data_IF_977657581364
#
_entry.id   IF_977657581364
#
_cell.length_a   1.000
_cell.length_b   1.000
_cell.length_c   1.000
_cell.angle_alpha   90.00
_cell.angle_beta   90.00
_cell.angle_gamma   90.00
#
_symmetry.space_group_name_H-M   'P 1'
#
loop_
_entity.id
_entity.type
_entity.pdbx_description
1 polymer ?
#
# COMPACT_ATOMS: atom_id res chain seq x y z
N UNK A 1 22.13 -14.48 5.54
CA UNK A 1 22.09 -13.35 5.78
C UNK A 1 20.90 -12.66 6.19
N UNK A 2 20.76 -12.00 7.60
CA UNK A 2 19.75 -11.32 8.36
C UNK A 2 19.76 -10.43 7.73
N UNK A 3 17.98 -10.20 7.30
CA UNK A 3 17.66 -9.02 6.81
C UNK A 3 18.52 -7.57 7.73
N UNK A 4 19.17 -6.60 7.36
CA UNK A 4 19.29 -5.60 8.33
C UNK A 4 18.75 -4.45 7.88
N UNK A 5 18.02 -4.67 8.89
CA UNK A 5 16.26 -3.27 9.39
C UNK A 5 17.17 -2.41 9.47
N UNK A 6 18.44 -1.64 9.60
CA UNK A 6 18.70 -0.26 8.95
C UNK A 6 19.26 0.01 7.71
N UNK A 7 19.24 -1.22 6.67
CA UNK A 7 18.97 -0.77 5.85
C UNK A 7 17.89 -0.48 5.05
N UNK A 8 16.45 -1.24 5.62
CA UNK A 8 15.27 -0.96 5.20
C UNK A 8 14.71 0.41 5.72
N UNK A 9 15.29 1.23 5.47
CA UNK A 9 15.24 2.76 5.02
C UNK A 9 13.97 3.28 4.38
N UNK A 10 13.15 2.39 3.94
CA UNK A 10 12.16 2.49 2.90
C UNK A 10 11.08 2.65 3.68
N UNK A 11 10.89 3.69 4.76
CA UNK A 11 9.85 4.54 5.81
C UNK A 11 10.69 5.66 6.09
N UNK A 12 11.79 6.33 5.79
CA UNK A 12 12.42 7.50 5.55
C UNK A 12 11.56 8.27 4.29
N UNK A 13 10.65 8.26 4.07
CA UNK A 13 9.39 8.97 3.13
C UNK A 13 8.76 9.70 4.18
N UNK A 14 8.86 9.67 5.65
CA UNK A 14 8.16 10.34 6.36
C UNK A 14 8.50 11.04 7.73
N UNK A 15 8.57 11.92 8.51
CA UNK A 15 9.18 11.50 10.01
C UNK A 15 8.07 10.50 10.76
N UNK A 16 8.85 9.99 12.03
CA UNK A 16 8.04 9.04 12.41
C UNK A 16 6.55 9.98 13.40
N UNK A 17 6.57 10.50 13.15
CA UNK A 17 5.59 11.32 14.04
C UNK A 17 4.61 11.66 12.77
N UNK A 18 4.74 11.11 11.73
CA UNK A 18 3.42 11.78 10.59
C UNK A 18 2.46 10.94 10.30
N UNK A 19 2.72 9.20 11.00
CA UNK A 19 1.26 8.56 11.05
C UNK A 19 0.99 8.01 12.31
N UNK A 20 0.02 8.84 12.77
CA UNK A 20 -0.48 8.30 14.11
C UNK A 20 -2.17 7.68 14.23
N UNK A 21 -2.33 6.77 15.17
CA UNK A 21 -3.29 6.58 15.55
C UNK A 21 -4.00 6.77 16.85
N UNK A 22 -4.94 6.91 16.80
CA UNK A 22 -5.40 8.10 17.75
C UNK A 22 -5.12 8.93 18.94
N UNK A 23 -4.18 10.07 18.03
CA UNK A 23 -3.04 10.79 18.56
C UNK A 23 -1.92 10.23 18.77
N UNK A 24 -1.40 9.39 18.45
CA UNK A 24 -0.21 8.71 19.25
C UNK A 24 0.83 7.89 17.96
N UNK A 25 2.09 7.99 18.04
CA UNK A 25 2.54 7.78 16.84
C UNK A 25 2.72 6.79 16.39
N UNK A 26 2.87 5.87 15.40
CA UNK A 26 2.42 4.75 14.98
C UNK A 26 3.92 4.07 15.32
N UNK A 27 4.26 2.58 15.81
CA UNK A 27 5.30 1.88 15.69
C UNK A 27 5.88 1.01 14.91
N UNK A 28 5.99 1.84 13.45
CA UNK A 28 5.97 1.50 12.01
C UNK A 28 6.87 0.60 11.90
N UNK A 29 8.44 0.71 12.26
CA UNK A 29 9.16 -0.38 12.49
C UNK A 29 9.22 -1.65 13.38
N UNK A 30 8.53 -1.34 14.54
CA UNK A 30 8.10 -2.76 14.87
C UNK A 30 6.99 -3.52 14.40
N UNK A 31 5.95 -3.03 13.80
CA UNK A 31 4.85 -3.39 13.17
C UNK A 31 5.13 -4.25 12.44
N UNK A 32 5.96 -3.55 10.91
CA UNK A 32 6.57 -4.33 9.98
C UNK A 32 8.25 -5.48 10.30
N UNK A 33 8.39 -5.69 11.20
CA UNK A 33 10.06 -6.48 11.20
C UNK A 33 9.37 -7.75 11.67
N UNK A 34 8.34 -8.06 11.70
CA UNK A 34 8.02 -9.54 11.51
C UNK A 34 7.57 -9.85 10.16
N UNK A 35 6.49 -9.15 9.41
CA UNK A 35 6.08 -9.78 8.38
C UNK A 35 7.17 -9.60 7.48
N UNK A 36 7.86 -8.40 6.95
CA UNK A 36 9.29 -8.09 6.38
C UNK A 36 10.25 -9.09 6.29
N UNK A 37 10.59 -9.66 7.87
CA UNK A 37 11.16 -11.11 7.78
C UNK A 37 10.64 -12.46 6.96
N UNK A 38 9.30 -12.04 7.25
CA UNK A 38 8.77 -13.40 6.82
C UNK A 38 8.77 -13.77 5.48
N UNK A 39 8.15 -12.14 4.49
CA UNK A 39 8.76 -11.69 3.23
C UNK A 39 10.20 -11.95 2.65
N UNK A 40 10.83 -11.53 3.68
CA UNK A 40 12.32 -11.61 3.00
C UNK A 40 12.76 -13.41 3.14
N UNK A 41 12.12 -13.50 3.39
CA UNK A 41 12.75 -15.47 3.90
C UNK A 41 11.75 -16.12 2.67
N UNK A 42 10.41 -15.68 2.38
CA UNK A 42 9.68 -16.37 1.42
C UNK A 42 10.36 -16.22 -0.33
N UNK A 43 11.04 -14.51 -0.01
CA UNK A 43 11.27 -14.26 -1.55
C UNK A 43 12.13 -15.10 -1.73
N UNK A 44 13.46 -15.79 -0.59
CA UNK A 44 14.39 -16.64 -1.13
C UNK A 44 14.19 -18.05 -1.50
N UNK A 45 12.55 -18.57 -1.36
CA UNK A 45 11.84 -19.98 -1.90
C UNK A 45 11.27 -19.85 -2.46
N UNK A 46 10.79 -18.88 -3.19
CA UNK A 46 10.04 -18.57 -4.52
C UNK A 46 11.01 -18.20 -5.55
N UNK A 47 11.94 -18.19 -5.67
CA UNK A 47 12.48 -17.62 -7.04
C UNK A 47 12.51 -16.42 -7.58
N UNK A 48 12.38 -16.87 -9.40
CA UNK A 48 11.97 -15.71 -10.21
C UNK A 48 10.25 -15.57 -10.66
N UNK A 49 9.42 -16.16 -9.86
CA UNK A 49 8.08 -16.39 -10.42
C UNK A 49 6.90 -15.92 -9.58
N UNK A 50 6.34 -14.85 -9.65
CA UNK A 50 4.99 -14.30 -9.38
C UNK A 50 4.66 -13.51 -8.27
N UNK A 51 3.89 -12.66 -8.49
CA UNK A 51 2.87 -12.00 -7.93
C UNK A 51 2.07 -12.39 -6.04
N UNK A 52 3.12 -12.45 -5.38
CA UNK A 52 2.43 -12.70 -3.48
C UNK A 52 2.39 -11.53 -2.95
N UNK A 53 2.58 -10.63 -3.51
CA UNK A 53 2.49 -9.02 -2.72
C UNK A 53 0.55 -8.66 -3.11
N UNK A 54 -0.13 -8.45 -2.32
CA UNK A 54 -1.53 -7.76 -3.13
C UNK A 54 -1.51 -6.51 -1.99
N UNK A 55 -1.86 -5.30 -2.99
CA UNK A 55 -1.38 -3.96 -2.32
C UNK A 55 -3.09 -3.33 -2.42
N UNK A 56 -3.60 -3.23 -0.75
CA UNK A 56 -4.97 -2.80 -0.56
C UNK A 56 -4.96 -1.29 -0.02
N UNK A 57 -5.28 -0.09 -1.07
CA UNK A 57 -4.93 1.53 -0.83
C UNK A 57 -6.70 1.44 -0.36
N UNK A 58 -6.25 2.65 1.02
CA UNK A 58 -7.08 3.48 1.78
C UNK A 58 -8.15 3.83 1.27
N UNK A 59 -9.39 3.87 1.57
CA UNK A 59 -10.58 5.03 1.66
C UNK A 59 -11.30 5.45 2.28
N UNK A 60 -11.06 6.39 2.36
CA UNK A 60 -12.18 7.73 2.70
C UNK A 60 -12.87 8.76 1.68
N UNK A 61 -14.16 8.93 1.75
CA UNK A 61 -14.53 9.77 0.81
C UNK A 61 -14.22 11.13 0.90
N UNK A 62 -13.96 11.59 0.07
CA UNK A 62 -13.24 13.47 -0.17
C UNK A 62 -14.33 13.98 0.36
N UNK A 63 -15.66 13.74 0.43
CA UNK A 63 -16.45 14.44 1.26
C UNK A 63 -16.93 14.22 2.71
N UNK A 64 -16.32 13.55 3.33
CA UNK A 64 -16.25 13.04 4.76
C UNK A 64 -16.15 14.19 5.77
N UNK A 65 -17.48 14.63 6.21
CA UNK A 65 -17.16 15.96 7.23
C UNK A 65 -17.03 15.36 8.61
N UNK A 66 -16.69 13.79 9.24
CA UNK A 66 -16.41 13.34 10.40
C UNK A 66 -15.32 12.18 10.18
N UNK A 67 -14.63 12.41 10.94
CA UNK A 67 -13.58 10.80 10.80
C UNK A 67 -14.55 9.67 11.03
N UNK A 68 -13.89 8.58 10.36
CA UNK A 68 -14.17 7.08 9.84
C UNK A 68 -13.43 6.67 9.99
N UNK A 69 -13.50 5.43 11.27
CA UNK A 69 -12.75 4.59 11.62
C UNK A 69 -12.04 3.57 10.75
N UNK A 70 -13.20 3.11 10.04
CA UNK A 70 -13.08 2.01 8.89
C UNK A 70 -14.26 1.97 7.90
N UNK A 71 -14.23 2.58 6.66
CA UNK A 71 -15.16 3.01 5.71
C UNK A 71 -15.63 1.43 5.28
N UNK A 72 -17.21 0.89 4.57
CA UNK A 72 -17.49 -0.59 4.81
C UNK A 72 -17.08 -0.68 3.10
N UNK A 73 -16.19 0.63 2.03
CA UNK A 73 -16.02 -0.12 0.99
C UNK A 73 -14.16 -0.18 1.39
N UNK A 74 -13.84 0.03 2.41
CA UNK A 74 -12.46 -0.05 2.53
C UNK A 74 -12.19 -1.62 2.86
N UNK A 75 -13.31 -1.76 4.23
CA UNK A 75 -13.15 -3.33 4.82
C UNK A 75 -13.66 -4.38 3.51
N UNK A 76 -14.74 -4.24 2.55
CA UNK A 76 -14.77 -4.91 1.36
C UNK A 76 -13.64 -4.97 0.59
N UNK A 77 -12.61 -4.39 0.25
CA UNK A 77 -11.53 -4.68 -0.77
C UNK A 77 -10.62 -5.68 0.69
N UNK A 78 -10.75 -5.27 1.53
CA UNK A 78 -10.04 -6.34 2.68
C UNK A 78 -10.29 -7.73 2.43
N UNK A 79 -11.86 -7.81 2.21
CA UNK A 79 -12.15 -9.00 1.90
C UNK A 79 -12.01 -9.43 0.85
N UNK A 80 -11.78 -8.89 -0.28
CA UNK A 80 -11.35 -9.14 -2.09
C UNK A 80 -10.07 -9.50 -1.94
N UNK A 81 -8.98 -8.50 -1.09
CA UNK A 81 -7.69 -9.31 -0.77
C UNK A 81 -7.45 -10.64 -0.26
N UNK A 82 -8.25 -11.20 1.10
CA UNK A 82 -8.37 -11.93 1.38
C UNK A 82 -8.56 -13.16 0.65
N UNK A 83 -9.61 -13.39 -0.40
CA UNK A 83 -10.17 -14.30 -1.02
C UNK A 83 -8.91 -14.48 -2.10
N UNK A 84 -8.17 -13.32 -2.53
CA UNK A 84 -7.14 -13.82 -3.24
C UNK A 84 -5.77 -14.02 -3.03
N UNK A 85 -5.76 -13.99 -1.79
CA UNK A 85 -4.39 -14.03 -0.63
C UNK A 85 -4.86 -15.83 -0.58
N UNK A 86 -6.16 -16.52 -0.79
CA UNK A 86 -6.49 -17.98 -0.63
C UNK A 86 -5.95 -18.83 -1.98
N UNK A 87 -6.28 -17.66 -3.31
CA UNK A 87 -5.87 -18.42 -4.34
C UNK A 87 -4.45 -18.20 -4.64
N UNK A 88 -3.69 -17.39 -3.86
CA UNK A 88 -2.20 -16.87 -3.96
C UNK A 88 -0.97 -17.60 -3.02
N UNK A 89 -1.72 -18.57 -2.37
CA UNK A 89 -0.91 -19.35 -1.12
C UNK A 89 0.47 -18.53 -0.77
N UNK A 90 0.28 -18.43 0.43
CA UNK A 90 1.38 -17.76 1.05
C UNK A 90 1.37 -15.83 0.48
N UNK A 91 0.82 -15.63 -0.07
CA UNK A 91 0.78 -13.96 -0.39
C UNK A 91 0.73 -12.87 0.55
N UNK A 92 1.13 -12.24 0.70
CA UNK A 92 1.02 -10.98 1.43
C UNK A 92 0.05 -9.59 1.33
N UNK A 93 -0.50 -9.27 2.70
CA UNK A 93 -1.52 -7.93 1.54
C UNK A 93 -0.63 -7.11 2.77
N UNK A 94 -0.33 -5.73 1.54
CA UNK A 94 0.25 -4.43 2.17
C UNK A 94 -0.97 -3.28 2.03
N UNK A 95 -1.01 -3.03 3.50
CA UNK A 95 -1.97 -1.97 3.35
C UNK A 95 -1.75 -0.56 3.81
N UNK A 96 -2.27 0.54 2.93
CA UNK A 96 -1.42 1.55 2.60
C UNK A 96 -2.37 2.61 2.87
N UNK A 97 -1.88 3.67 3.06
CA UNK A 97 -2.78 5.02 3.71
C UNK A 97 -2.82 5.58 4.97
N UNK A 98 -2.56 7.10 5.06
CA UNK A 98 -2.41 7.71 6.30
C UNK A 98 -3.45 8.32 7.04
N UNK A 99 -3.42 9.62 7.84
CA UNK A 99 -4.26 9.83 8.44
C UNK A 99 -4.64 11.47 7.62
N UNK A 100 -5.39 10.99 6.36
CA UNK A 100 -5.68 12.31 5.21
C UNK A 100 -7.00 12.97 5.27
N UNK A 101 -7.81 11.82 5.39
CA UNK A 101 -9.53 12.51 5.51
C UNK A 101 -10.39 11.89 6.45
N UNK A 102 -11.44 12.89 7.63
CA UNK A 102 -10.95 14.60 7.06
C UNK A 102 -9.98 14.81 7.85
N UNK A 103 -9.39 15.95 7.22
CA UNK A 103 -7.78 17.08 7.45
C UNK A 103 -8.31 16.82 8.82
N UNK A 104 -7.09 16.59 9.75
CA UNK A 104 -6.68 16.51 10.96
C UNK A 104 -7.52 14.82 11.66
N UNK A 105 -7.80 13.88 11.11
CA UNK A 105 -8.39 13.16 11.46
C UNK A 105 -7.77 11.75 12.76
N UNK A 106 -8.19 11.71 13.44
CA UNK A 106 -7.21 10.79 14.46
C UNK A 106 -7.01 9.56 14.00
N UNK A 107 -7.51 8.92 13.03
CA UNK A 107 -7.79 7.60 12.02
C UNK A 107 -6.81 7.51 11.00
N UNK A 108 -5.90 6.58 11.19
CA UNK A 108 -4.76 5.87 10.20
C UNK A 108 -5.34 4.86 9.50
N UNK A 109 -5.67 4.89 8.00
CA UNK A 109 -6.54 3.87 7.07
C UNK A 109 -5.83 2.65 7.13
N UNK A 110 -4.28 2.74 7.00
CA UNK A 110 -3.41 1.42 6.83
C UNK A 110 -3.42 0.79 8.22
N UNK A 111 -3.48 1.78 9.21
CA UNK A 111 -3.76 0.94 10.83
C UNK A 111 -4.97 0.36 10.61
N UNK A 112 -6.02 1.03 10.86
CA UNK A 112 -7.45 0.64 11.10
C UNK A 112 -7.32 -0.84 9.64
N UNK A 113 -7.04 -0.95 8.64
CA UNK A 113 -6.97 -1.94 8.04
C UNK A 113 -6.37 -2.84 8.64
N UNK A 114 -5.03 -2.76 8.86
CA UNK A 114 -3.98 -3.68 9.33
C UNK A 114 -5.16 -4.47 10.36
N UNK A 115 -5.43 -4.00 11.66
CA UNK A 115 -6.12 -4.21 12.60
C UNK A 115 -7.54 -5.06 12.05
N UNK A 116 -7.92 -4.91 11.10
CA UNK A 116 -9.21 -5.66 10.92
C UNK A 116 -8.44 -6.93 9.57
N UNK A 117 -7.72 -6.70 9.20
CA UNK A 117 -7.36 -8.25 8.50
C UNK A 117 -6.64 -8.87 9.52
N UNK A 118 -6.50 -8.75 10.79
CA UNK A 118 -5.90 -10.05 11.67
C UNK A 118 -6.93 -9.95 13.08
N UNK A 119 -7.65 -9.00 12.80
CA UNK A 119 -8.64 -9.64 14.35
C UNK A 119 -9.96 -9.89 13.32
N UNK A 120 -10.66 -9.48 12.34
CA UNK A 120 -11.82 -9.51 12.06
C UNK A 120 -11.35 -10.62 10.67
N UNK A 121 -10.70 -10.48 9.64
CA UNK A 121 -10.71 -11.39 8.82
C UNK A 121 -9.26 -12.62 9.30
N UNK A 122 -9.06 -13.04 10.32
CA UNK A 122 -7.95 -13.68 10.14
C UNK A 122 -6.59 -14.19 9.63
N UNK A 123 -6.14 -13.03 9.19
CA UNK A 123 -4.78 -13.09 8.27
C UNK A 123 -3.36 -12.89 9.45
N UNK A 124 -2.88 -13.82 9.36
CA UNK A 124 -1.45 -13.60 10.47
C UNK A 124 -0.65 -12.24 9.98
N UNK A 125 -0.15 -12.17 11.47
CA UNK A 125 0.13 -10.78 11.37
C UNK A 125 1.27 -10.82 10.79
N UNK A 126 2.35 -11.95 10.49
CA UNK A 126 3.60 -12.12 9.60
C UNK A 126 3.22 -11.81 8.36
N UNK A 127 2.19 -11.98 7.86
CA UNK A 127 1.47 -11.98 6.59
C UNK A 127 1.21 -10.18 6.09
N UNK A 128 1.11 -9.66 7.29
CA UNK A 128 -0.21 -7.91 7.01
C UNK A 128 1.31 -6.76 6.96
N UNK A 129 1.82 -6.65 6.16
CA UNK A 129 2.71 -5.10 5.52
C UNK A 129 1.63 -3.66 6.19
N UNK A 130 2.52 -2.80 6.65
CA UNK A 130 2.21 -1.61 6.98
C UNK A 130 2.53 -0.43 6.01
N UNK A 131 1.77 0.30 5.46
CA UNK A 131 1.87 1.37 5.12
C UNK A 131 1.13 2.73 5.06
N UNK A 132 1.84 3.08 6.41
CA UNK A 132 0.67 4.53 7.07
C UNK A 132 1.29 5.95 6.22
N UNK A 133 2.23 6.00 5.42
CA UNK A 133 2.50 7.14 5.71
C UNK A 133 1.94 7.85 4.14
N UNK A 134 0.95 7.02 3.31
CA UNK A 134 0.42 7.98 1.94
C UNK A 134 -0.64 8.59 1.78
N UNK A 135 -0.31 9.61 1.35
CA UNK A 135 -1.57 11.10 1.57
C UNK A 135 -2.52 11.19 0.10
N UNK A 136 -2.15 10.33 -0.52
CA UNK A 136 -2.89 10.22 -1.92
C UNK A 136 -2.78 8.90 -2.98
N UNK A 137 -3.65 8.73 -3.55
CA UNK A 137 -3.64 7.35 -4.12
C UNK A 137 -2.44 7.34 -5.24
N UNK A 138 -1.80 7.87 -5.30
CA UNK A 138 -0.53 8.30 -6.05
C UNK A 138 0.67 7.56 -4.89
N UNK A 139 0.90 8.05 -3.93
CA UNK A 139 1.61 8.10 -2.91
C UNK A 139 1.67 5.95 -2.24
N UNK A 140 0.04 6.07 -2.03
CA UNK A 140 0.11 4.55 -1.93
C UNK A 140 0.91 3.44 -2.41
N UNK A 141 0.36 3.52 -4.40
CA UNK A 141 1.28 2.51 -4.77
C UNK A 141 3.10 3.02 -4.90
N UNK A 142 3.52 4.29 -4.44
CA UNK A 142 4.73 4.52 -4.65
C UNK A 142 5.27 4.25 -3.37
N UNK A 143 4.60 4.22 -2.68
CA UNK A 143 5.59 3.74 -1.17
C UNK A 143 5.13 2.23 -0.86
N UNK A 144 4.57 1.66 -1.15
CA UNK A 144 4.51 0.40 -1.78
C UNK A 144 5.90 -0.40 -2.59
N UNK A 145 5.95 0.36 -4.02
CA UNK A 145 6.36 -0.06 -4.83
C UNK A 145 7.91 0.11 -4.72
N UNK A 146 8.17 1.65 -3.80
CA UNK A 146 10.02 1.29 -3.33
C UNK A 146 10.24 0.29 -2.39
N UNK A 147 9.25 -0.17 -1.45
CA UNK A 147 9.31 -1.31 -0.69
C UNK A 147 9.62 -2.71 -1.48
N UNK A 148 8.89 -2.87 -2.85
CA UNK A 148 9.01 -4.29 -3.73
C UNK A 148 10.51 -4.18 -4.56
N UNK A 149 10.35 -2.58 -4.91
CA UNK A 149 11.90 -2.43 -5.02
C UNK A 149 13.18 -2.71 -5.02
N UNK A 150 13.22 -2.51 -3.07
CA UNK A 150 14.34 -2.60 -2.74
C UNK A 150 14.34 -4.29 -1.76
N UNK A 151 13.30 -5.12 -1.86
CA UNK A 151 12.97 -6.41 -1.80
C UNK A 151 13.35 -6.82 -2.84
N UNK A 152 13.85 -6.71 -4.34
CA UNK A 152 13.83 -7.09 -5.10
C UNK A 152 12.05 -7.75 -5.59
N UNK A 153 11.86 -6.98 -5.75
CA UNK A 153 9.90 -7.84 -6.23
C UNK A 153 10.08 -6.86 -7.14
N UNK A 154 9.26 -7.48 -8.27
CA UNK A 154 8.51 -7.17 -9.76
C UNK A 154 7.46 -6.43 -10.24
N UNK A 155 6.77 -7.29 -9.39
CA UNK A 155 4.90 -7.20 -9.84
C UNK A 155 4.50 -7.67 -8.20
N UNK A 156 3.41 -6.89 -7.90
CA UNK A 156 1.95 -6.74 -7.03
C UNK A 156 0.72 -6.43 -7.74
N UNK A 157 -0.50 -7.34 -6.95
CA UNK A 157 -1.82 -7.39 -7.78
C UNK A 157 -2.10 -6.04 -6.83
N UNK A 158 -2.95 -4.33 -7.21
CA UNK A 158 -3.45 -4.12 -6.32
C UNK A 158 -4.76 -4.21 -6.68
N UNK A 159 -5.80 -4.64 -4.94
CA UNK A 159 -7.11 -4.23 -5.06
C UNK A 159 -8.18 -3.03 -4.76
N UNK A 160 -8.64 -2.93 -5.06
CA UNK A 160 -9.42 -1.46 -5.14
C UNK A 160 -11.45 -1.57 -6.13
N UNK A 161 -11.43 -0.79 -5.66
CA UNK A 161 -13.24 -0.94 -6.52
C UNK A 161 -13.40 0.72 -6.07
N UNK A 162 -14.49 1.12 -7.06
CA UNK A 162 -15.08 2.06 -7.92
C UNK A 162 -14.70 2.70 -8.06
N UNK A 163 -14.55 4.06 -8.95
CA UNK A 163 -13.65 4.93 -9.64
C UNK A 163 -12.63 4.81 -9.24
N UNK A 164 -11.77 4.30 -8.13
CA UNK A 164 -10.74 4.14 -7.38
C UNK A 164 -9.62 3.12 -8.85
N UNK A 165 -10.64 1.89 -9.30
CA UNK A 165 -10.41 0.72 -10.05
C UNK A 165 -10.30 1.67 -11.31
N UNK A 166 -11.14 2.35 -11.64
CA UNK A 166 -10.83 2.65 -13.20
C UNK A 166 -9.56 3.84 -13.02
N UNK A 167 -9.51 4.36 -11.88
CA UNK A 167 -8.10 5.37 -12.02
C UNK A 167 -6.99 4.78 -11.82
N UNK A 168 -6.66 3.37 -11.75
CA UNK A 168 -5.95 2.85 -11.60
C UNK A 168 -5.70 1.87 -12.68
N UNK A 169 -6.71 1.36 -13.01
CA UNK A 169 -6.72 0.46 -14.23
C UNK A 169 -6.61 1.14 -15.52
N UNK A 170 -6.67 2.08 -16.09
CA UNK A 170 -6.43 2.65 -17.07
C UNK A 170 -5.72 4.07 -16.70
N UNK A 171 -4.40 4.05 -16.20
CA UNK A 171 -3.76 5.17 -16.19
C UNK A 171 -3.57 6.25 -17.51
N UNK A 172 -3.66 5.76 -18.19
CA UNK A 172 -3.48 6.56 -19.53
C UNK A 172 -4.80 7.27 -19.67
N UNK A 173 -5.90 6.48 -19.96
CA UNK A 173 -7.01 7.28 -19.89
C UNK A 173 -7.84 8.23 -19.06
N UNK A 174 -7.30 7.12 -17.86
CA UNK A 174 -7.65 8.88 -16.22
C UNK A 174 -6.81 9.38 -16.08
N UNK A 175 -6.92 10.38 -14.86
CA UNK A 175 -6.01 11.16 -14.62
C UNK A 175 -4.48 10.95 -14.10
N UNK A 176 -4.16 9.87 -13.39
CA UNK A 176 -3.36 9.07 -12.78
C UNK A 176 -2.20 9.24 -13.11
N UNK A 177 -1.94 8.87 -14.34
CA UNK A 177 -0.37 9.40 -14.75
C UNK A 177 0.04 10.56 -15.14
N UNK A 178 -1.41 11.91 -15.11
CA UNK A 178 -0.92 13.16 -15.10
C UNK A 178 -0.30 13.91 -13.55
N UNK A 179 -1.39 13.38 -12.88
CA UNK A 179 -1.51 13.24 -11.67
C UNK A 179 0.06 12.96 -11.13
N UNK A 180 0.79 12.06 -11.29
CA UNK A 180 2.01 11.39 -11.26
C UNK A 180 3.20 11.69 -11.43
N UNK A 181 3.12 12.36 -12.74
CA UNK A 181 4.02 13.77 -13.42
C UNK A 181 4.29 14.91 -12.61
N UNK A 182 2.39 15.40 -12.41
CA UNK A 182 2.46 16.87 -12.01
C UNK A 182 2.56 16.75 -10.45
N UNK A 183 2.45 15.89 -9.44
CA UNK A 183 2.61 15.88 -7.81
C UNK A 183 4.20 15.29 -7.84
N UNK A 184 4.48 14.40 -8.23
CA UNK A 184 6.14 12.82 -7.90
C UNK A 184 7.34 13.81 -8.98
N UNK A 185 6.48 14.29 -10.27
CA UNK A 185 7.20 14.40 -11.07
C UNK A 185 7.89 13.20 -12.31
N UNK A 186 7.51 11.92 -12.23
CA UNK A 186 8.00 10.62 -12.52
C UNK A 186 6.22 10.03 -12.31
N UNK A 187 6.46 8.66 -13.52
CA UNK A 187 5.24 8.25 -13.18
C UNK A 187 5.58 6.69 -12.60
N UNK A 188 4.48 5.96 -11.79
CA UNK A 188 4.89 4.85 -11.02
C UNK A 188 5.42 3.25 -11.31
N UNK A 189 5.07 3.44 -13.01
CA UNK A 189 5.53 2.09 -13.76
C UNK A 189 4.17 1.64 -14.24
N UNK A 190 4.51 0.72 -14.21
CA UNK A 190 2.87 -0.20 -15.39
C UNK A 190 1.81 -0.57 -14.29
N UNK A 191 0.51 -0.60 -14.99
CA UNK A 191 -0.52 -0.85 -14.31
C UNK A 191 -1.34 -1.02 -15.57
N UNK A 192 -2.04 -2.68 -15.23
CA UNK A 192 -2.55 -2.97 -16.02
C UNK A 192 -4.13 -3.63 -14.98
N UNK A 193 -4.86 -3.31 -15.70
CA UNK A 193 -6.30 -4.03 -15.68
C UNK A 193 -6.53 -5.44 -16.01
N UNK A 194 -6.71 -6.07 -15.13
CA UNK A 194 -6.72 -7.85 -15.19
C UNK A 194 -8.51 -8.29 -15.09
N UNK A 195 -9.24 -7.01 -15.18
CA UNK A 195 -10.99 -7.45 -15.33
C UNK A 195 -11.29 -6.05 -15.24
N UNK A 196 -12.80 -6.02 -15.62
CA UNK A 196 -13.85 -5.12 -15.76
C UNK A 196 -15.07 -5.16 -15.60
N UNK A 197 -15.35 -4.13 -13.81
CA UNK A 197 -14.45 -2.78 -14.16
C UNK A 197 -13.46 -2.72 -13.36
N UNK A 198 -12.52 -2.59 -12.75
CA UNK A 198 -11.03 -2.83 -12.84
C UNK A 198 -11.57 -3.47 -10.63
N UNK A 199 -11.03 -4.45 -10.80
CA UNK A 199 -10.79 -4.47 -9.29
C UNK A 199 -9.25 -5.12 -8.67
N UNK A 200 -8.57 -5.59 -10.23
CA UNK A 200 -7.49 -6.35 -9.97
C UNK A 200 -6.56 -5.21 -10.97
N UNK A 201 -5.61 -4.94 -10.47
CA UNK A 201 -4.86 -4.32 -11.22
C UNK A 201 -3.30 -4.83 -10.83
N UNK A 202 -2.85 -5.40 -12.29
CA UNK A 202 -1.17 -5.17 -11.96
C UNK A 202 -0.42 -4.71 -12.02
N UNK A 203 0.69 -4.25 -10.95
CA UNK A 203 1.39 -3.29 -10.84
C UNK A 203 2.53 -3.90 -10.80
N UNK A 204 3.84 -3.13 -11.73
CA UNK A 204 5.23 -3.33 -11.84
C UNK A 204 5.89 -1.64 -11.25
N UNK A 205 6.33 -1.76 -10.69
CA UNK A 205 6.85 -0.54 -10.36
C UNK A 205 8.71 0.34 -11.07
N UNK A 206 8.32 0.93 -11.30
CA UNK A 206 9.40 1.72 -12.47
C UNK A 206 10.74 2.02 -11.58
N UNK A 207 11.81 2.33 -11.59
CA UNK A 207 13.10 2.85 -11.45
C UNK A 207 13.42 4.13 -10.82
N UNK A 208 12.35 4.49 -11.60
CA UNK A 208 11.60 6.46 -10.99
C UNK A 208 11.08 6.54 -9.66
N UNK A 209 10.58 5.45 -9.26
CA UNK A 209 9.89 5.84 -8.33
C UNK A 209 10.80 6.09 -6.79
N UNK A 210 12.22 5.94 -6.98
CA UNK A 210 13.18 5.96 -6.21
C UNK A 210 13.97 7.01 -6.15
N UNK A 211 14.00 8.34 -7.00
CA UNK A 211 14.02 9.47 -6.86
C UNK A 211 13.05 10.21 -6.19
N UNK A 212 13.35 11.29 -5.04
CA UNK A 212 12.62 12.24 -4.47
C UNK A 212 11.71 12.84 -5.19
N UNK A 213 10.27 13.13 -5.03
CA UNK A 213 9.61 13.55 -6.23
C UNK A 213 9.05 15.00 -5.81
N UNK A 214 8.56 15.87 -6.86
CA UNK A 214 8.30 17.37 -6.59
C UNK A 214 7.27 17.71 -5.24
N UNK A 215 6.75 16.72 -4.59
CA UNK A 215 5.77 16.85 -3.30
C UNK A 215 6.86 17.05 -2.26
N UNK A 216 6.92 18.49 -1.71
CA UNK A 216 7.37 19.06 -0.44
C UNK A 216 6.83 18.00 0.45
N UNK A 217 6.02 17.40 0.86
CA UNK A 217 6.75 16.41 1.98
C UNK A 217 6.68 14.75 1.46
N UNK A 218 7.18 14.57 0.03
CA UNK A 218 7.88 13.61 0.03
C UNK A 218 9.47 13.95 0.67
N UNK A 219 9.95 13.57 1.58
CA UNK A 219 11.44 13.55 2.07
C UNK A 219 12.71 12.88 1.05
#
# INVERSE_FOLDING_TARGET
MAVNYSELRHWNYAPLTAATADGRPLPVGTQNRVPIQSLTTRLKEWGSIRTKLIIVPGYTPVKAKKPVRMHPTEFQRLQMAVAMRERLVDAFIAVSGGNVHPDGTPYNEAWEMKQALIGKLGVPEDRVILEPYARHSTTNLRNVGRLMLALGMDEATVVTTGGQGFYFGHPDLSTFNLRCRKVLGYELGTLIAENEPPTHITYRPDDAIKQRGDDPQDP
#
